data_IF_152305972016
#
_entry.id   IF_152305972016
#
_cell.length_a   1.000
_cell.length_b   1.000
_cell.length_c   1.000
_cell.angle_alpha   90.00
_cell.angle_beta   90.00
_cell.angle_gamma   90.00
#
_symmetry.space_group_name_H-M   'P 1'
#
loop_
_entity.id
_entity.type
_entity.pdbx_description
1 polymer ?
#
# COMPACT_ATOMS: atom_id res chain seq x y z
N UNK A 1 37.95 -13.73 46.10
CA UNK A 1 38.85 -13.41 45.48
C UNK A 1 38.65 -13.70 43.85
N UNK A 2 38.02 -12.97 42.74
CA UNK A 2 37.95 -13.44 41.59
C UNK A 2 39.15 -13.89 40.55
N UNK A 3 39.04 -15.21 40.03
CA UNK A 3 40.05 -15.62 39.44
C UNK A 3 40.83 -14.70 38.28
N UNK A 4 41.90 -14.75 37.95
CA UNK A 4 42.94 -13.89 36.98
C UNK A 4 42.48 -14.20 35.85
N UNK A 5 42.43 -16.22 35.80
CA UNK A 5 41.98 -16.60 34.63
C UNK A 5 40.16 -16.38 34.00
N UNK A 6 39.52 -15.80 35.18
CA UNK A 6 37.91 -15.52 34.63
C UNK A 6 38.17 -13.86 34.39
N UNK A 7 39.03 -13.04 34.67
CA UNK A 7 39.08 -11.64 34.51
C UNK A 7 39.78 -11.36 33.25
N UNK A 8 41.04 -12.68 32.55
CA UNK A 8 41.32 -12.59 31.43
C UNK A 8 40.55 -12.84 30.41
N UNK A 9 40.04 -14.26 30.81
CA UNK A 9 38.35 -14.66 29.40
C UNK A 9 37.69 -13.58 29.75
N UNK A 10 36.98 -12.80 30.57
CA UNK A 10 35.70 -11.48 30.46
C UNK A 10 36.58 -10.71 29.92
N UNK A 11 38.01 -10.02 29.94
CA UNK A 11 38.19 -8.87 29.02
C UNK A 11 38.81 -9.48 27.22
N UNK A 12 38.78 -10.80 27.09
CA UNK A 12 39.21 -11.56 25.90
C UNK A 12 37.78 -11.43 25.73
N UNK A 13 36.44 -12.34 26.19
CA UNK A 13 35.40 -12.46 25.49
C UNK A 13 34.60 -10.17 25.07
N UNK A 14 35.01 -9.41 26.07
CA UNK A 14 34.37 -8.73 26.08
C UNK A 14 34.01 -7.70 24.55
N UNK A 15 34.79 -8.45 23.69
CA UNK A 15 34.36 -7.92 21.82
C UNK A 15 33.83 -8.87 21.14
N UNK A 16 33.64 -9.90 21.81
CA UNK A 16 32.73 -10.97 20.99
C UNK A 16 33.72 -12.36 21.60
N UNK A 17 32.53 -13.74 21.53
CA UNK A 17 33.33 -15.05 22.13
C UNK A 17 33.96 -15.53 20.97
N UNK A 18 33.43 -15.08 19.84
CA UNK A 18 34.12 -16.12 18.55
C UNK A 18 34.11 -14.76 17.38
N UNK A 19 34.85 -15.24 16.18
CA UNK A 19 35.15 -14.54 15.32
C UNK A 19 34.16 -13.07 14.70
N UNK A 20 32.94 -14.10 14.63
CA UNK A 20 32.00 -13.73 14.30
C UNK A 20 31.23 -12.85 14.99
N UNK A 21 31.07 -12.97 15.91
CA UNK A 21 31.03 -11.59 16.99
C UNK A 21 31.57 -10.17 17.28
N UNK A 22 32.61 -11.03 16.83
CA UNK A 22 33.98 -9.81 16.95
C UNK A 22 33.81 -8.70 16.39
N UNK A 23 33.31 -9.14 14.88
CA UNK A 23 32.90 -8.55 13.47
C UNK A 23 32.16 -7.69 13.71
N UNK A 24 31.15 -8.99 13.87
CA UNK A 24 29.16 -7.70 14.37
C UNK A 24 29.54 -6.82 15.30
N UNK A 25 30.35 -6.92 16.59
CA UNK A 25 30.45 -5.65 17.10
C UNK A 25 31.28 -4.56 16.79
N UNK A 26 32.38 -4.83 15.96
CA UNK A 26 32.98 -3.88 15.26
C UNK A 26 32.03 -3.36 14.43
N UNK A 27 31.13 -3.96 13.74
CA UNK A 27 30.50 -3.07 12.73
C UNK A 27 29.16 -2.02 13.11
N UNK A 28 28.75 -3.22 14.48
CA UNK A 28 27.65 -2.21 15.62
C UNK A 28 28.27 -0.92 15.96
N UNK A 29 29.57 -1.10 16.69
CA UNK A 29 30.57 0.19 17.11
C UNK A 29 30.81 1.38 15.63
N UNK A 30 31.49 1.01 14.82
CA UNK A 30 31.15 1.59 13.65
C UNK A 30 30.11 1.97 13.16
N UNK A 31 28.70 1.79 13.40
CA UNK A 31 27.41 2.30 12.87
C UNK A 31 26.82 3.45 14.21
N UNK A 32 27.74 3.32 15.66
CA UNK A 32 27.06 3.91 16.74
C UNK A 32 27.66 5.09 16.74
N UNK A 33 29.19 4.99 16.16
CA UNK A 33 29.70 6.39 16.03
C UNK A 33 29.21 7.25 15.27
N UNK A 34 29.24 6.67 13.69
CA UNK A 34 28.84 7.36 12.78
C UNK A 34 27.23 7.96 12.85
N UNK A 35 26.63 7.38 13.51
CA UNK A 35 24.88 7.61 14.01
C UNK A 35 25.22 9.16 14.81
N UNK A 36 26.11 8.85 15.88
CA UNK A 36 25.82 9.92 16.84
C UNK A 36 26.45 11.13 16.26
N UNK A 37 27.37 11.38 15.17
CA UNK A 37 28.19 12.38 14.40
C UNK A 37 27.12 12.69 13.26
N UNK A 38 25.93 11.74 12.64
CA UNK A 38 25.72 12.35 11.42
C UNK A 38 24.79 13.51 11.36
N UNK A 39 25.38 14.64 10.56
CA UNK A 39 25.07 16.28 10.20
C UNK A 39 23.47 16.27 9.82
N UNK A 40 23.28 14.80 9.23
CA UNK A 40 21.33 15.01 8.81
C UNK A 40 20.55 13.97 9.57
N UNK A 41 20.97 14.20 10.89
CA UNK A 41 20.30 13.50 12.33
C UNK A 41 19.09 14.55 12.73
N UNK A 42 18.18 14.22 12.74
CA UNK A 42 17.27 15.22 12.93
C UNK A 42 15.99 14.38 14.49
N UNK A 43 15.99 15.30 15.21
CA UNK A 43 14.39 14.98 15.87
C UNK A 43 13.43 14.85 14.88
N UNK A 44 12.35 13.86 15.66
CA UNK A 44 10.95 13.41 14.91
C UNK A 44 10.51 12.89 15.97
N UNK A 45 8.91 12.94 15.42
CA UNK A 45 8.31 12.00 15.95
C UNK A 45 7.76 10.79 15.19
N UNK A 46 7.68 9.64 15.95
CA UNK A 46 7.14 8.41 15.21
C UNK A 46 5.83 7.71 15.67
N UNK A 47 4.98 8.21 15.30
CA UNK A 47 3.72 7.66 15.74
C UNK A 47 3.62 8.33 16.77
N UNK A 48 4.06 9.36 17.03
CA UNK A 48 3.73 10.61 18.24
C UNK A 48 4.70 10.67 19.22
N UNK A 49 5.47 9.86 19.11
CA UNK A 49 6.61 9.25 19.90
C UNK A 49 8.08 9.81 19.46
N UNK A 50 9.06 10.90 20.78
CA UNK A 50 10.21 11.43 20.06
C UNK A 50 11.08 10.37 19.81
N UNK A 51 11.41 10.56 18.73
CA UNK A 51 13.24 10.04 18.17
C UNK A 51 13.80 10.95 18.07
N UNK A 52 14.92 9.96 17.44
CA UNK A 52 16.06 10.89 16.48
C UNK A 52 16.72 9.64 15.18
N UNK A 53 16.18 10.36 13.64
CA UNK A 53 16.59 9.95 12.35
C UNK A 53 17.28 9.82 11.60
N UNK A 54 18.08 9.18 11.01
CA UNK A 54 19.18 10.18 9.55
C UNK A 54 18.40 9.99 8.94
N UNK A 55 17.93 11.40 8.21
CA UNK A 55 17.68 10.89 7.01
C UNK A 55 18.45 11.48 5.52
N UNK A 56 18.11 10.83 4.32
CA UNK A 56 18.84 10.54 3.88
C UNK A 56 17.65 10.95 2.21
N UNK A 57 18.45 11.57 1.51
CA UNK A 57 17.91 11.91 0.03
C UNK A 57 17.59 11.07 -0.45
N UNK A 58 16.61 9.98 -1.54
CA UNK A 58 16.81 9.11 -2.10
C UNK A 58 17.42 9.61 -3.40
N UNK A 59 18.01 9.06 -4.47
CA UNK A 59 18.86 9.30 -5.66
C UNK A 59 17.68 9.56 -6.62
N UNK A 60 17.26 10.46 -7.32
CA UNK A 60 16.11 11.30 -7.95
C UNK A 60 16.91 11.06 -9.66
N UNK A 61 17.89 10.20 -9.90
CA UNK A 61 18.56 10.10 -10.76
C UNK A 61 18.34 9.33 -12.03
N UNK A 62 16.63 8.94 -11.86
CA UNK A 62 16.34 8.32 -13.36
C UNK A 62 14.13 8.90 -13.36
N UNK A 63 13.55 9.27 -11.91
CA UNK A 63 12.25 9.75 -12.10
C UNK A 63 12.10 10.87 -12.41
N UNK A 64 11.54 10.82 -13.88
CA UNK A 64 10.67 12.26 -14.08
C UNK A 64 9.46 12.38 -13.08
N UNK A 65 9.69 13.04 -11.81
CA UNK A 65 8.35 13.64 -11.67
C UNK A 65 7.60 13.46 -10.44
N UNK A 66 7.60 13.94 -9.33
CA UNK A 66 6.62 14.82 -8.81
C UNK A 66 6.76 13.83 -7.21
N UNK A 67 7.51 12.89 -6.64
CA UNK A 67 7.67 12.53 -5.12
C UNK A 67 9.08 12.74 -4.39
N UNK A 68 8.77 12.82 -3.62
CA UNK A 68 10.70 13.16 -2.84
C UNK A 68 10.70 12.37 -1.74
N UNK A 69 10.53 10.95 -2.39
CA UNK A 69 10.94 10.06 -1.24
C UNK A 69 12.19 10.45 -1.07
N UNK A 70 12.62 9.62 0.64
CA UNK A 70 13.54 9.52 0.98
C UNK A 70 14.08 8.22 1.88
N UNK A 71 15.42 8.15 2.41
CA UNK A 71 15.63 6.57 3.22
C UNK A 71 15.52 7.57 4.76
N UNK A 72 15.35 6.56 5.76
CA UNK A 72 15.49 7.00 7.34
C UNK A 72 16.62 5.75 7.92
N UNK A 73 17.21 6.40 8.54
CA UNK A 73 18.04 5.15 8.93
C UNK A 73 17.97 5.76 10.78
N UNK A 74 17.65 4.32 11.68
CA UNK A 74 17.33 4.33 12.96
C UNK A 74 18.71 2.95 13.87
N UNK A 75 18.49 3.66 14.99
CA UNK A 75 18.77 2.52 15.91
C UNK A 75 18.57 1.19 16.08
N UNK A 76 18.87 0.41 16.21
CA UNK A 76 17.97 -1.06 16.35
C UNK A 76 16.75 -1.18 17.73
N UNK A 77 16.75 -0.13 18.54
CA UNK A 77 15.85 0.13 19.59
C UNK A 77 15.08 0.91 19.44
N UNK A 78 14.95 1.69 18.01
CA UNK A 78 13.97 2.57 17.86
C UNK A 78 12.76 1.60 17.26
N UNK A 79 11.34 2.10 17.79
CA UNK A 79 10.52 1.35 17.32
C UNK A 79 9.92 2.09 16.38
N UNK A 80 10.28 1.88 14.78
CA UNK A 80 9.72 2.09 14.07
C UNK A 80 9.39 1.07 12.63
N UNK A 81 8.11 0.57 12.29
CA UNK A 81 7.38 0.09 11.58
C UNK A 81 7.40 0.31 10.31
N UNK A 82 6.92 -0.65 9.21
CA UNK A 82 6.26 -0.32 8.31
C UNK A 82 4.77 0.24 8.41
N UNK A 83 4.32 1.45 7.53
CA UNK A 83 3.21 1.18 7.94
C UNK A 83 3.21 3.19 9.08
N UNK A 84 4.08 3.04 9.62
CA UNK A 84 4.02 3.96 10.81
C UNK A 84 4.48 5.39 9.96
N UNK A 85 3.84 6.38 10.78
CA UNK A 85 4.04 7.74 10.69
C UNK A 85 5.04 8.96 11.24
N UNK A 86 6.08 9.23 10.23
CA UNK A 86 6.66 10.24 10.79
C UNK A 86 6.70 11.89 10.54
N UNK A 87 6.67 12.38 12.11
CA UNK A 87 6.50 14.44 11.68
C UNK A 87 7.82 14.66 11.27
N UNK A 88 8.30 15.10 10.92
CA UNK A 88 9.62 15.70 10.45
C UNK A 88 9.55 17.54 9.52
N UNK A 89 9.86 18.22 10.01
CA UNK A 89 9.84 19.71 9.54
C UNK A 89 8.46 20.00 9.10
N UNK A 90 7.58 19.99 9.94
CA UNK A 90 5.53 20.44 10.02
C UNK A 90 5.18 19.24 8.63
N UNK A 91 6.21 17.96 8.23
CA UNK A 91 5.31 17.57 7.04
C UNK A 91 5.41 15.66 7.39
N UNK A 92 4.38 15.59 7.64
CA UNK A 92 4.01 14.07 7.82
C UNK A 92 4.62 12.93 6.73
N UNK A 93 5.09 11.98 6.86
CA UNK A 93 6.07 10.69 6.22
C UNK A 93 5.26 9.33 6.67
N UNK A 94 5.01 8.75 5.79
CA UNK A 94 4.30 7.28 5.67
C UNK A 94 5.77 6.26 5.71
N UNK A 95 5.91 5.85 6.59
CA UNK A 95 7.09 4.57 6.39
C UNK A 95 6.71 3.41 5.35
N UNK A 96 6.51 3.35 4.50
CA UNK A 96 7.02 2.33 3.13
C UNK A 96 7.47 1.45 3.02
N UNK A 97 8.64 1.05 3.19
CA UNK A 97 9.63 -0.24 2.69
C UNK A 97 10.13 0.02 4.11
N UNK A 98 10.62 -1.75 4.12
CA UNK A 98 11.73 -1.25 4.82
C UNK A 98 12.99 -2.27 4.76
N UNK A 99 13.91 -2.32 4.74
CA UNK A 99 15.52 -2.70 4.31
C UNK A 99 15.63 -4.28 4.91
N UNK A 100 15.50 -5.51 4.59
CA UNK A 100 16.20 -6.41 5.44
C UNK A 100 17.99 -6.34 5.18
N UNK A 101 18.64 -5.85 5.97
CA UNK A 101 19.97 -5.69 6.08
C UNK A 101 20.66 -6.87 6.34
N UNK A 102 21.72 -8.12 5.09
CA UNK A 102 22.53 -8.97 5.28
C UNK A 102 22.94 -8.61 7.17
N UNK A 103 23.49 -7.71 7.49
CA UNK A 103 24.02 -7.82 8.56
C UNK A 103 23.02 -6.74 9.88
N UNK A 104 22.42 -6.90 10.22
CA UNK A 104 21.65 -6.17 11.00
C UNK A 104 21.92 -4.98 12.34
N UNK A 105 22.57 -3.99 11.99
CA UNK A 105 23.66 -3.00 12.52
C UNK A 105 22.51 -2.02 13.20
N UNK A 106 21.80 -1.83 12.21
CA UNK A 106 20.71 -0.86 12.33
C UNK A 106 19.33 -0.98 11.68
N UNK A 107 18.43 -0.35 11.54
CA UNK A 107 17.22 -0.28 10.66
C UNK A 107 17.35 0.81 9.76
N UNK A 108 16.72 0.74 8.52
CA UNK A 108 16.86 1.35 7.20
C UNK A 108 15.39 1.12 6.59
N UNK A 109 14.62 2.42 6.41
CA UNK A 109 13.40 2.61 5.64
C UNK A 109 12.94 3.61 4.70
N UNK A 110 12.45 3.47 3.87
CA UNK A 110 12.25 4.50 2.71
C UNK A 110 10.10 4.83 3.11
N UNK A 111 10.41 6.09 3.19
CA UNK A 111 9.40 6.63 3.62
C UNK A 111 8.57 7.52 2.16
N UNK A 112 7.79 7.98 2.35
CA UNK A 112 6.81 9.16 1.48
C UNK A 112 5.98 10.06 1.67
N UNK A 113 6.18 11.51 1.58
CA UNK A 113 5.29 11.88 1.96
C UNK A 113 3.66 11.93 2.05
N UNK A 114 3.29 11.93 2.93
CA UNK A 114 1.74 12.43 3.20
C UNK A 114 0.94 13.29 2.63
N UNK A 115 0.46 13.60 1.46
CA UNK A 115 -0.06 14.40 0.47
C UNK A 115 -1.41 15.00 0.40
N UNK A 116 -2.10 13.76 0.96
CA UNK A 116 -3.53 13.78 1.91
C UNK A 116 -4.13 13.47 2.84
N UNK A 117 -5.00 13.99 3.07
CA UNK A 117 -5.60 13.68 4.69
C UNK A 117 -7.26 12.85 4.19
N UNK A 118 -7.28 11.82 4.35
CA UNK A 118 -8.52 11.48 4.17
C UNK A 118 -9.70 11.08 5.27
N UNK A 119 -10.87 11.03 4.69
CA UNK A 119 -11.88 11.37 5.52
C UNK A 119 -13.43 10.47 5.38
N UNK A 120 -13.97 9.52 6.27
CA UNK A 120 -15.03 9.22 5.96
C UNK A 120 -15.83 9.30 7.10
N UNK A 121 -17.29 8.38 6.98
CA UNK A 121 -18.10 8.10 8.20
C UNK A 121 -18.29 6.60 8.45
N UNK A 122 -17.54 6.21 9.46
CA UNK A 122 -18.19 5.27 10.00
C UNK A 122 -18.93 5.18 11.20
N UNK A 123 -19.87 4.38 11.12
CA UNK A 123 -20.71 4.09 12.24
C UNK A 123 -21.67 5.85 12.69
N UNK A 124 -21.93 6.54 11.52
CA UNK A 124 -22.08 8.11 11.48
C UNK A 124 -21.21 8.63 11.87
N UNK A 125 -20.25 8.56 12.60
CA UNK A 125 -19.06 9.96 12.77
C UNK A 125 -17.75 9.59 11.84
N UNK A 126 -17.37 11.13 11.82
CA UNK A 126 -16.29 10.99 10.80
C UNK A 126 -14.98 10.65 11.62
N UNK A 127 -14.37 9.58 10.87
CA UNK A 127 -13.33 8.85 11.59
C UNK A 127 -11.94 9.98 11.77
N UNK A 128 -10.73 9.11 13.34
CA UNK A 128 -10.22 9.39 13.72
C UNK A 128 -10.57 11.12 14.41
N UNK A 129 -11.56 10.94 14.91
CA UNK A 129 -12.15 12.05 15.81
C UNK A 129 -12.76 13.57 15.53
N UNK A 130 -13.05 13.15 13.41
CA UNK A 130 -13.05 14.32 12.67
C UNK A 130 -11.49 14.89 11.85
N UNK A 131 -10.41 14.26 12.49
CA UNK A 131 -8.97 14.71 12.08
C UNK A 131 -8.43 13.90 10.33
N UNK A 132 -9.53 12.47 10.38
CA UNK A 132 -9.25 11.96 9.22
C UNK A 132 -7.74 11.20 9.57
N UNK A 133 -6.97 10.37 8.32
CA UNK A 133 -6.32 9.93 8.04
C UNK A 133 -5.01 10.09 6.97
N UNK A 134 -3.76 10.35 7.47
CA UNK A 134 -2.76 11.19 6.40
C UNK A 134 -2.56 9.73 4.87
N UNK A 135 -2.38 9.93 3.80
CA UNK A 135 -2.40 9.07 2.84
C UNK A 135 -1.94 9.91 1.81
N UNK A 136 -0.91 8.89 0.88
CA UNK A 136 -0.25 9.42 0.40
C UNK A 136 -0.91 8.49 -0.95
N UNK A 137 -1.47 9.41 -2.37
CA UNK A 137 -2.09 9.42 -2.56
C UNK A 137 -1.51 10.00 -4.31
N UNK A 138 -1.39 8.97 -5.37
CA UNK A 138 -0.60 8.34 -6.55
C UNK A 138 -1.29 8.42 -7.98
N UNK A 139 -1.45 9.36 -8.96
CA UNK A 139 -2.23 8.89 -10.31
C UNK A 139 -1.48 7.69 -10.73
N UNK A 140 -2.59 6.91 -11.02
CA UNK A 140 -2.01 5.81 -11.40
C UNK A 140 -2.19 5.94 -13.76
N UNK A 141 -1.65 7.29 -13.91
CA UNK A 141 -1.10 7.53 -14.97
C UNK A 141 -0.20 6.92 -15.24
N UNK A 142 -0.35 5.54 -15.75
CA UNK A 142 1.10 4.82 -16.80
C UNK A 142 0.45 3.47 -16.75
N UNK A 143 -0.15 3.20 -18.19
CA UNK A 143 -1.00 1.84 -18.57
C UNK A 143 -2.37 0.68 -17.80
N UNK A 144 -3.47 2.30 -18.18
CA UNK A 144 -4.57 1.29 -17.92
C UNK A 144 -4.90 1.59 -19.88
N UNK A 145 -4.48 0.66 -20.27
CA UNK A 145 -5.40 0.90 -21.69
C UNK A 145 -6.31 0.32 -21.99
N UNK A 146 -7.42 0.60 -20.97
CA UNK A 146 -8.50 0.26 -21.10
C UNK A 146 -9.10 1.53 -21.27
N UNK A 147 -9.83 1.86 -22.40
CA UNK A 147 -11.29 3.03 -22.57
C UNK A 147 -12.40 2.01 -21.95
N UNK A 148 -12.75 2.68 -20.96
CA UNK A 148 -14.22 1.87 -20.90
C UNK A 148 -15.49 2.54 -22.17
N UNK A 149 -15.57 1.94 -23.03
CA UNK A 149 -17.13 2.30 -23.82
C UNK A 149 -17.95 1.95 -23.21
N UNK A 150 -19.23 2.78 -22.08
CA UNK A 150 -20.59 2.37 -21.86
C UNK A 150 -21.02 3.74 -21.82
N UNK A 151 -21.82 3.84 -23.12
CA UNK A 151 -23.04 4.76 -22.66
C UNK A 151 -22.76 6.63 -23.52
N UNK A 152 -23.51 7.29 -24.07
CA UNK A 152 -23.09 8.69 -24.68
C UNK A 152 -23.32 9.57 -24.11
N UNK A 153 -22.00 9.68 -22.53
CA UNK A 153 -21.91 10.82 -21.91
C UNK A 153 -20.46 10.47 -21.92
N UNK A 154 -20.02 11.63 -22.02
CA UNK A 154 -18.23 12.28 -22.20
C UNK A 154 -17.30 10.96 -21.56
N UNK A 155 -16.62 10.27 -22.19
CA UNK A 155 -15.29 9.46 -21.76
C UNK A 155 -15.12 10.15 -20.30
N UNK A 156 -15.00 9.64 -18.77
CA UNK A 156 -14.40 10.19 -17.88
C UNK A 156 -13.15 9.62 -18.43
N UNK A 157 -12.01 10.17 -18.31
CA UNK A 157 -10.63 10.09 -18.61
C UNK A 157 -10.57 9.11 -17.67
N UNK A 158 -10.13 7.87 -17.13
CA UNK A 158 -9.88 6.78 -16.34
C UNK A 158 -9.18 7.01 -15.70
N UNK A 159 -9.51 7.79 -14.41
CA UNK A 159 -8.20 8.24 -13.49
C UNK A 159 -8.43 7.90 -12.45
N UNK A 160 -7.46 6.35 -12.70
CA UNK A 160 -7.03 5.13 -11.41
C UNK A 160 -6.30 6.01 -10.82
N UNK A 161 -6.50 6.12 -9.34
CA UNK A 161 -5.36 6.51 -8.28
C UNK A 161 -5.20 5.32 -7.37
N UNK A 162 -3.85 5.54 -6.75
CA UNK A 162 -3.76 4.57 -5.77
C UNK A 162 -3.51 5.10 -4.57
N UNK A 163 -4.02 4.96 -3.52
CA UNK A 163 -3.54 5.31 -1.80
C UNK A 163 -2.95 4.65 -1.15
N UNK A 164 -2.44 4.77 -0.42
CA UNK A 164 -1.69 4.23 0.76
C UNK A 164 -1.67 4.65 2.00
N UNK A 165 -2.31 3.99 3.00
CA UNK A 165 -2.69 4.47 4.40
C UNK A 165 -2.15 3.28 5.37
N UNK A 166 -2.04 4.22 6.60
CA UNK A 166 -1.60 3.05 7.82
C UNK A 166 -2.66 1.84 8.01
N UNK A 167 -2.06 1.11 8.19
CA UNK A 167 -3.41 -0.66 8.64
C UNK A 167 -3.24 -0.15 10.37
N UNK A 168 -4.71 0.27 10.23
CA UNK A 168 -5.29 0.60 11.66
C UNK A 168 -6.29 -0.05 11.73
N UNK A 169 -7.04 0.00 12.95
CA UNK A 169 -8.61 -0.74 13.08
C UNK A 169 -10.01 0.24 12.04
N UNK A 170 -9.57 1.96 11.85
CA UNK A 170 -10.58 2.28 10.61
C UNK A 170 -10.25 1.91 9.73
N UNK A 171 -8.61 1.81 9.00
CA UNK A 171 -8.45 1.96 7.74
C UNK A 171 -8.33 0.60 6.94
N UNK A 172 -8.22 -0.49 8.28
CA UNK A 172 -8.90 -1.69 7.35
C UNK A 172 -10.15 -2.22 7.41
N UNK A 173 -11.25 -1.00 7.70
CA UNK A 173 -12.80 -1.54 7.38
C UNK A 173 -12.66 -0.79 6.27
N UNK A 174 -11.94 -0.37 5.65
CA UNK A 174 -12.58 0.51 3.95
C UNK A 174 -12.97 -1.03 3.74
N UNK A 175 -14.25 -0.53 2.50
CA UNK A 175 -14.46 -1.67 1.85
C UNK A 175 -14.59 -1.23 0.20
N UNK A 176 -14.44 -2.11 -0.59
CA UNK A 176 -14.56 -1.88 -1.67
C UNK A 176 -15.98 -1.51 -1.91
N UNK A 177 -16.03 -0.17 -3.16
CA UNK A 177 -17.24 0.26 -3.57
C UNK A 177 -17.54 1.29 -2.47
N UNK A 178 -16.59 1.91 -1.32
CA UNK A 178 -16.85 3.14 -0.69
C UNK A 178 -16.17 4.02 -1.09
N UNK A 179 -17.04 5.16 -1.08
CA UNK A 179 -16.69 6.54 -2.34
C UNK A 179 -16.13 7.27 -1.00
N UNK A 180 -15.28 7.98 -1.61
CA UNK A 180 -13.74 9.08 -1.09
C UNK A 180 -13.42 10.28 -1.64
N UNK A 181 -13.20 11.31 -0.71
CA UNK A 181 -12.95 12.71 -1.03
C UNK A 181 -11.38 12.76 -1.59
N UNK A 182 -10.60 12.44 -2.63
CA UNK A 182 -9.38 13.02 -2.85
C UNK A 182 -9.53 14.24 -3.74
N UNK A 183 -8.33 15.67 -3.31
CA UNK A 183 -8.51 16.66 -3.85
C UNK A 183 -10.12 17.16 -3.67
N UNK A 184 -10.42 17.56 -5.22
CA UNK A 184 -11.97 17.80 -5.31
C UNK A 184 -12.80 17.11 -6.04
N UNK A 185 -12.32 16.11 -6.28
CA UNK A 185 -12.90 14.67 -6.75
C UNK A 185 -13.46 13.61 -6.06
N UNK A 186 -14.41 12.90 -6.04
CA UNK A 186 -14.75 11.48 -5.55
C UNK A 186 -14.19 10.66 -6.50
N UNK A 187 -13.46 9.45 -5.35
CA UNK A 187 -13.22 8.23 -6.09
C UNK A 187 -13.76 7.12 -5.11
N UNK A 188 -14.44 5.86 -6.23
CA UNK A 188 -15.27 4.61 -5.73
C UNK A 188 -13.45 3.86 -5.54
N UNK A 189 -13.62 3.10 -4.00
CA UNK A 189 -12.55 2.29 -3.65
C UNK A 189 -13.00 0.88 -5.30
N UNK A 190 -12.31 0.49 -5.68
CA UNK A 190 -12.56 -1.09 -6.44
C UNK A 190 -11.84 -1.78 -5.78
N UNK A 191 -10.48 -1.96 -4.93
CA UNK A 191 -9.94 -2.97 -4.51
C UNK A 191 -9.36 -2.16 -3.18
N UNK A 192 -8.91 -2.72 -2.12
CA UNK A 192 -8.06 -3.17 -1.06
C UNK A 192 -7.39 -4.05 -0.69
N UNK A 193 -6.16 -3.90 -0.32
CA UNK A 193 -4.69 -4.64 -0.17
C UNK A 193 -3.69 -4.32 0.94
N UNK A 194 -4.51 -5.61 1.65
CA UNK A 194 -3.62 -5.65 3.31
C UNK A 194 -2.50 -6.49 3.25
N UNK A 195 -2.00 -7.29 1.90
CA UNK A 195 -1.33 -8.52 1.75
C UNK A 195 0.10 -8.00 1.61
N UNK A 196 0.06 -7.47 0.24
CA UNK A 196 1.45 -7.10 -0.02
C UNK A 196 2.15 -6.32 0.68
N UNK A 197 1.57 -5.53 1.63
CA UNK A 197 2.72 -5.21 3.16
C UNK A 197 1.78 -4.80 3.91
N UNK A 198 2.93 -5.94 5.10
CA UNK A 198 1.98 -5.51 6.46
C UNK A 198 2.27 -4.35 7.08
N UNK A 199 1.53 -4.01 7.79
CA UNK A 199 1.30 -2.63 8.47
C UNK A 199 1.02 -0.98 7.25
N UNK A 200 0.47 -1.26 6.35
CA UNK A 200 -0.44 -0.27 4.94
C UNK A 200 -1.46 -1.02 4.68
N UNK A 201 -2.23 0.01 4.20
CA UNK A 201 -3.40 -0.49 3.60
C UNK A 201 -3.71 0.35 2.26
N UNK A 202 -3.47 -0.73 1.03
CA UNK A 202 -3.40 -0.52 -0.15
C UNK A 202 -4.46 -0.27 -0.78
N UNK A 203 -5.59 1.00 -1.23
CA UNK A 203 -6.62 1.02 -2.48
C UNK A 203 -6.11 1.51 -3.30
N UNK A 204 -6.58 0.89 -4.25
CA UNK A 204 -7.15 1.13 -5.90
C UNK A 204 -8.39 1.52 -5.91
N UNK A 205 -8.17 3.05 -6.34
CA UNK A 205 -9.47 3.61 -6.66
C UNK A 205 -10.03 4.20 -8.27
N UNK A 206 -11.08 4.77 -8.96
CA UNK A 206 -11.60 5.17 -9.56
C UNK A 206 -12.12 6.35 -9.33
N UNK A 207 -12.41 7.26 -10.29
CA UNK A 207 -12.67 8.35 -10.21
C UNK A 207 -14.70 8.11 -10.42
N UNK A 208 -15.35 8.43 -9.52
CA UNK A 208 -17.03 8.54 -9.54
C UNK A 208 -17.22 9.74 -9.90
N UNK A 209 -18.47 9.93 -9.78
CA UNK A 209 -19.41 11.62 -9.77
C UNK A 209 -19.88 12.26 -8.77
N UNK A 210 -20.01 12.62 -9.06
CA UNK A 210 -20.42 13.30 -7.41
C UNK A 210 -21.56 13.83 -7.34
N UNK A 211 -22.44 13.66 -6.16
CA UNK A 211 -23.52 13.38 -5.30
C UNK A 211 -24.27 14.79 -4.64
N UNK A 212 -24.89 15.48 -5.23
CA UNK A 212 -25.26 16.64 -4.76
C UNK A 212 -26.27 16.35 -3.72
N UNK A 213 -27.25 15.38 -3.46
CA UNK A 213 -27.83 15.11 -2.48
C UNK A 213 -27.52 14.72 -1.16
N UNK A 214 -26.21 14.32 -1.30
CA UNK A 214 -25.91 13.06 -0.05
C UNK A 214 -24.30 13.49 0.31
N UNK A 215 -23.20 13.84 -0.77
CA UNK A 215 -21.81 14.03 -0.57
C UNK A 215 -22.00 15.65 0.23
N UNK A 216 -20.95 15.32 1.16
CA UNK A 216 -20.62 16.92 1.92
C UNK A 216 -19.24 17.42 1.25
N UNK A 217 -19.55 18.33 -0.24
CA UNK A 217 -18.10 18.94 -0.71
C UNK A 217 -17.19 19.32 0.71
N UNK A 218 -17.60 20.17 1.52
CA UNK A 218 -17.33 21.29 2.15
C UNK A 218 -16.10 20.59 3.67
N UNK A 219 -16.82 19.28 3.80
CA UNK A 219 -16.24 18.36 4.77
C UNK A 219 -15.01 17.29 3.86
N UNK A 220 -15.43 17.42 2.86
CA UNK A 220 -14.44 16.83 1.64
C UNK A 220 -14.93 15.21 2.47
N UNK A 221 -16.26 14.77 2.03
CA UNK A 221 -16.54 13.23 2.90
C UNK A 221 -18.00 12.88 1.61
N UNK A 222 -17.81 12.04 1.16
CA UNK A 222 -18.77 10.85 0.69
C UNK A 222 -19.57 10.22 1.29
N UNK A 223 -20.96 9.96 0.56
CA UNK A 223 -22.35 9.76 1.52
C UNK A 223 -22.41 9.87 2.52
N UNK A 224 -22.01 11.44 2.72
CA UNK A 224 -22.35 11.98 4.43
C UNK A 224 -23.72 12.09 4.93
N UNK A 225 -24.84 11.94 3.98
CA UNK A 225 -26.12 12.11 4.36
C UNK A 225 -26.77 10.87 3.87
N UNK A 226 -26.01 10.07 3.30
CA UNK A 226 -27.03 8.85 2.81
C UNK A 226 -27.35 7.51 4.10
N UNK A 227 -26.63 7.85 5.22
CA UNK A 227 -27.25 7.28 6.15
C UNK A 227 -28.24 6.98 6.80
N UNK A 228 -29.00 8.25 6.74
CA UNK A 228 -29.86 9.03 7.44
C UNK A 228 -29.53 9.56 9.08
N UNK A 229 -28.81 9.66 9.52
CA UNK A 229 -28.44 10.01 10.77
C UNK A 229 -27.40 11.06 10.92
N UNK A 230 -28.46 12.09 10.89
CA UNK A 230 -28.34 13.31 11.07
C UNK A 230 -28.32 13.05 12.20
N UNK A 231 -26.90 14.05 13.13
CA UNK A 231 -27.04 14.07 14.38
C UNK A 231 -28.64 15.38 15.10
N UNK A 232 -28.73 15.93 13.52
CA UNK A 232 -29.96 16.75 14.45
C UNK A 232 -30.96 16.77 13.13
N UNK A 233 -31.91 15.55 12.57
CA UNK A 233 -33.23 16.00 12.06
C UNK A 233 -34.63 14.36 12.12
N UNK A 234 -35.06 14.66 12.98
CA UNK A 234 -35.72 13.54 13.27
C UNK A 234 -36.99 13.89 12.11
N UNK A 235 -36.87 12.92 11.26
CA UNK A 235 -38.83 12.05 10.86
C UNK A 235 -38.94 11.25 10.07
N UNK A 236 -38.65 9.62 9.98
CA UNK A 236 -39.81 8.88 9.46
C UNK A 236 -39.37 8.46 7.77
N UNK A 237 -38.53 8.05 7.34
CA UNK A 237 -39.10 6.97 6.44
C UNK A 237 -38.10 5.07 6.84
N UNK A 238 -38.79 4.12 7.10
CA UNK A 238 -38.48 2.93 7.19
C UNK A 238 -38.39 2.88 5.89
N UNK A 239 -37.14 2.05 4.98
CA UNK A 239 -37.03 0.91 3.86
C UNK A 239 -38.22 -0.33 4.46
N UNK A 240 -39.18 -0.87 4.26
CA UNK A 240 -39.49 -2.23 4.20
C UNK A 240 -38.60 -3.40 3.55
N UNK A 241 -37.88 -4.04 4.43
CA UNK A 241 -37.32 -5.55 4.03
C UNK A 241 -38.26 -6.13 2.90
N UNK A 242 -37.48 -6.47 1.82
CA UNK A 242 -38.51 -7.59 1.10
C UNK A 242 -37.35 -9.32 1.81
N UNK A 243 -38.18 -9.69 2.93
CA UNK A 243 -37.57 -10.89 2.87
C UNK A 243 -37.84 -11.82 1.80
N UNK A 244 -36.75 -12.38 1.35
CA UNK A 244 -36.63 -13.83 0.66
C UNK A 244 -35.46 -14.81 1.33
N UNK A 245 -35.88 -15.54 1.58
CA UNK A 245 -34.79 -17.02 1.64
C UNK A 245 -34.55 -17.53 -0.01
N UNK A 246 -33.59 -17.40 -0.51
CA UNK A 246 -32.95 -18.31 -1.81
C UNK A 246 -31.77 -18.22 -1.20
N UNK A 247 -31.17 -19.65 -1.19
CA UNK A 247 -29.98 -20.59 -1.35
C UNK A 247 -29.52 -20.55 -2.81
N UNK A 248 -28.93 -19.09 -2.65
CA UNK A 248 -28.16 -18.87 -4.01
C UNK A 248 -26.52 -20.03 -4.06
N UNK A 249 -26.66 -20.90 -4.41
CA UNK A 249 -25.20 -21.36 -4.77
C UNK A 249 -24.21 -20.11 -5.41
N UNK A 250 -23.41 -19.55 -4.74
CA UNK A 250 -22.67 -18.35 -5.50
C UNK A 250 -21.95 -19.49 -6.19
N UNK A 251 -21.56 -19.41 -7.45
CA UNK A 251 -20.57 -20.11 -7.99
C UNK A 251 -19.48 -19.56 -7.94
N UNK A 252 -18.07 -20.26 -7.73
CA UNK A 252 -17.25 -19.49 -7.22
C UNK A 252 -16.69 -19.20 -8.17
N UNK A 253 -16.58 -17.82 -8.67
CA UNK A 253 -15.55 -17.81 -9.59
C UNK A 253 -14.43 -17.13 -9.39
N UNK A 254 -13.40 -17.89 -9.73
CA UNK A 254 -11.79 -17.55 -9.44
C UNK A 254 -11.42 -17.47 -10.28
N UNK A 255 -9.86 -16.75 -10.56
CA UNK A 255 -8.36 -16.36 -11.38
C UNK A 255 -7.41 -17.36 -10.92
N UNK A 256 -7.58 -18.14 -12.12
CA UNK A 256 -6.24 -18.97 -12.06
C UNK A 256 -5.46 -18.94 -13.34
N UNK A 257 -3.75 -19.15 -12.53
CA UNK A 257 -2.88 -18.98 -13.23
C UNK A 257 -1.41 -19.32 -12.64
N UNK A 258 -0.27 -18.78 -12.85
CA UNK A 258 0.72 -19.47 -11.91
C UNK A 258 1.03 -18.27 -10.70
N UNK A 259 1.14 -19.38 -9.95
CA UNK A 259 1.92 -18.22 -8.47
C UNK A 259 2.94 -17.91 -8.32
N UNK A 260 3.79 -18.73 -8.97
CA UNK A 260 5.14 -18.06 -9.51
C UNK A 260 5.82 -17.45 -10.75
N UNK A 261 5.79 -16.58 -10.98
CA UNK A 261 6.07 -15.85 -12.55
C UNK A 261 7.60 -15.92 -12.66
N UNK A 262 8.51 -16.78 -13.23
CA UNK A 262 9.49 -16.57 -13.86
C UNK A 262 9.69 -15.34 -14.63
N UNK A 263 11.21 -14.40 -14.77
CA UNK A 263 11.65 -13.73 -15.81
C UNK A 263 11.66 -14.23 -17.00
N UNK A 264 11.62 -13.21 -17.73
CA UNK A 264 11.95 -13.60 -19.23
C UNK A 264 10.67 -14.97 -20.10
N UNK A 265 9.92 -15.14 -19.05
CA UNK A 265 8.84 -16.01 -19.47
C UNK A 265 7.20 -15.58 -19.73
N UNK A 266 6.16 -15.99 -20.65
CA UNK A 266 5.03 -15.90 -20.05
C UNK A 266 4.00 -16.42 -19.95
N UNK A 267 2.79 -15.93 -19.06
CA UNK A 267 2.13 -16.82 -18.38
C UNK A 267 0.60 -16.15 -18.36
N UNK A 268 0.22 -17.56 -19.25
CA UNK A 268 -1.46 -16.70 -18.80
C UNK A 268 -2.24 -17.22 -17.64
N UNK A 269 -3.31 -16.01 -17.72
CA UNK A 269 -4.55 -16.21 -16.21
C UNK A 269 -5.30 -16.08 -16.82
N UNK A 270 -6.52 -17.06 -16.18
CA UNK A 270 -7.85 -17.25 -17.03
C UNK A 270 -8.66 -17.29 -15.74
N UNK A 271 -9.75 -16.91 -16.19
CA UNK A 271 -11.05 -16.97 -15.24
C UNK A 271 -11.49 -18.65 -14.88
N UNK A 272 -12.19 -18.60 -14.02
CA UNK A 272 -12.67 -20.08 -14.01
C UNK A 272 -13.79 -20.24 -14.88
N UNK A 273 -14.00 -21.63 -15.63
CA UNK A 273 -15.28 -22.11 -16.20
C UNK A 273 -16.40 -21.46 -15.64
N UNK A 274 -16.88 -20.21 -16.11
CA UNK A 274 -18.10 -19.40 -15.56
C UNK A 274 -18.79 -18.70 -16.67
N UNK A 275 -20.11 -18.40 -16.24
CA UNK A 275 -21.09 -17.52 -17.54
C UNK A 275 -20.35 -15.82 -17.26
N UNK A 276 -19.91 -15.85 -16.56
CA UNK A 276 -19.16 -14.25 -16.54
C UNK A 276 -18.28 -14.10 -17.30
N UNK A 277 -18.23 -12.66 -17.46
CA UNK A 277 -16.91 -12.32 -18.74
C UNK A 277 -16.31 -11.04 -18.08
N UNK A 278 -15.19 -11.28 -18.36
CA UNK A 278 -14.49 -10.14 -17.87
C UNK A 278 -14.08 -8.77 -18.80
N UNK A 279 -14.71 -7.62 -18.10
CA UNK A 279 -15.04 -6.43 -18.93
C UNK A 279 -13.81 -5.65 -18.65
N UNK A 280 -13.05 -5.95 -17.92
CA UNK A 280 -11.75 -5.24 -17.18
C UNK A 280 -10.82 -5.97 -16.65
N UNK A 281 -10.01 -5.85 -17.48
CA UNK A 281 -8.18 -6.17 -16.66
C UNK A 281 -7.67 -5.47 -16.71
N UNK A 282 -6.79 -5.92 -14.88
CA UNK A 282 -6.12 -4.29 -14.35
C UNK A 282 -5.05 -4.98 -13.97
N UNK A 283 -3.72 -5.13 -14.03
CA UNK A 283 -2.31 -5.92 -13.70
C UNK A 283 -1.54 -4.84 -12.98
N UNK A 284 -1.68 -4.89 -11.73
CA UNK A 284 -0.99 -3.73 -10.95
C UNK A 284 0.73 -4.38 -10.16
N UNK A 285 2.08 -4.02 -10.08
CA UNK A 285 2.71 -4.22 -9.38
C UNK A 285 2.90 -3.12 -8.27
N UNK A 286 3.18 -3.14 -6.71
CA UNK A 286 2.92 -2.54 -5.80
C UNK A 286 4.43 -1.76 -5.64
N UNK A 287 4.81 -2.61 -6.04
CA UNK A 287 6.82 -2.59 -5.46
C UNK A 287 7.22 -1.27 -6.17
N UNK A 288 7.29 -1.87 -7.62
CA UNK A 288 8.35 -1.10 -8.37
C UNK A 288 7.59 0.26 -9.34
N UNK A 289 8.42 1.42 -9.34
CA UNK A 289 7.81 2.72 -10.58
C UNK A 289 8.12 1.94 -12.15
N UNK A 290 8.73 0.63 -12.46
CA UNK A 290 8.61 0.14 -13.17
C UNK A 290 8.02 -1.46 -13.84
N UNK A 291 7.19 -0.81 -14.35
CA UNK A 291 6.67 -2.55 -14.83
C UNK A 291 7.31 -3.37 -14.96
N UNK A 292 7.53 -4.77 -14.40
CA UNK A 292 7.57 -5.90 -14.54
C UNK A 292 7.25 -6.34 -15.75
N UNK A 293 6.50 -6.41 -16.18
CA UNK A 293 5.22 -7.32 -17.22
C UNK A 293 5.12 -6.74 -17.89
N UNK A 294 4.53 -7.40 -19.64
CA UNK A 294 4.12 -6.68 -20.63
C UNK A 294 3.06 -7.22 -21.01
N UNK A 295 1.33 -6.86 -21.21
CA UNK A 295 0.27 -7.40 -21.61
C UNK A 295 0.86 -7.91 -22.92
N UNK A 296 0.45 -9.37 -23.79
CA UNK A 296 0.93 -9.53 -24.43
C UNK A 296 -0.95 -9.72 -25.12
N UNK A 297 -1.54 -10.93 -24.62
CA UNK A 297 -2.88 -10.69 -25.36
C UNK A 297 -3.76 -10.50 -24.01
N UNK A 298 -5.02 -10.11 -24.49
CA UNK A 298 -6.55 -10.37 -23.83
C UNK A 298 -7.32 -10.13 -24.07
N UNK A 299 -8.67 -11.12 -23.46
CA UNK A 299 -9.92 -11.31 -23.78
C UNK A 299 -10.60 -11.39 -23.05
N UNK A 300 -12.14 -11.59 -23.06
CA UNK A 300 -12.96 -11.81 -22.17
C UNK A 300 -12.90 -13.35 -20.72
N UNK A 301 -11.87 -13.88 -21.29
CA UNK A 301 -11.80 -14.92 -20.67
C UNK A 301 -10.46 -15.09 -20.06
N UNK A 302 -9.03 -14.97 -20.56
CA UNK A 302 -7.81 -14.80 -20.18
C UNK A 302 -7.20 -13.51 -20.51
N UNK A 303 -6.04 -13.20 -19.67
CA UNK A 303 -4.97 -12.36 -20.04
C UNK A 303 -3.06 -13.11 -19.83
N UNK A 304 -2.59 -12.92 -21.26
CA UNK A 304 -1.28 -13.26 -21.14
C UNK A 304 -0.23 -12.36 -20.53
N UNK A 305 0.53 -12.50 -19.89
CA UNK A 305 1.60 -11.49 -18.95
C UNK A 305 3.31 -12.09 -19.93
N UNK A 306 3.79 -11.49 -19.95
CA UNK A 306 5.33 -11.75 -20.21
C UNK A 306 6.34 -10.83 -19.51
N UNK A 307 6.64 -11.72 -18.43
CA UNK A 307 7.76 -11.08 -17.41
C UNK A 307 9.28 -10.53 -17.85
N UNK A 308 9.54 -9.33 -17.94
CA UNK A 308 10.59 -8.86 -18.50
C UNK A 308 11.92 -9.58 -17.71
N UNK A 309 12.95 -9.48 -18.77
CA UNK A 309 14.43 -10.41 -17.96
C UNK A 309 15.15 -8.69 -17.21
N UNK A 310 14.74 -8.95 -16.02
CA UNK A 310 15.10 -7.64 -15.27
C UNK A 310 15.14 -8.64 -13.46
N UNK A 311 16.58 -8.48 -13.56
CA UNK A 311 16.36 -9.29 -11.90
C UNK A 311 16.26 -8.42 -10.63
N UNK A 312 15.69 -7.18 -11.03
CA UNK A 312 15.73 -6.13 -10.05
C UNK A 312 14.22 -6.41 -9.07
N UNK A 313 13.63 -6.97 -10.31
CA UNK A 313 11.90 -7.49 -10.01
C UNK A 313 11.79 -8.74 -9.65
N UNK A 314 12.85 -9.34 -9.33
CA UNK A 314 12.87 -10.49 -8.77
C UNK A 314 12.24 -10.61 -6.82
N UNK A 315 11.19 -11.21 -6.70
CA UNK A 315 11.09 -10.50 -5.33
C UNK A 315 9.89 -9.89 -5.26
N UNK A 316 9.20 -9.15 -6.11
CA UNK A 316 8.19 -8.60 -6.61
C UNK A 316 7.31 -9.63 -6.91
N UNK A 317 6.08 -8.59 -6.47
CA UNK A 317 4.55 -9.61 -6.37
C UNK A 317 3.68 -8.58 -7.38
N UNK A 318 3.24 -9.21 -8.46
CA UNK A 318 2.17 -8.77 -9.32
C UNK A 318 0.97 -9.32 -9.20
N UNK A 319 0.00 -8.11 -8.93
CA UNK A 319 -1.17 -8.87 -9.04
C UNK A 319 -2.50 -8.25 -10.17
N UNK A 320 -2.96 -9.53 -10.75
CA UNK A 320 -3.80 -9.56 -11.79
C UNK A 320 -5.74 -9.49 -11.52
N UNK A 321 -5.93 -8.49 -11.98
CA UNK A 321 -7.49 -8.30 -11.41
C UNK A 321 -8.60 -8.50 -12.93
N UNK A 322 -9.72 -8.83 -12.78
CA UNK A 322 -10.49 -9.07 -13.37
C UNK A 322 -11.89 -8.52 -12.93
N UNK A 323 -12.03 -7.59 -13.69
CA UNK A 323 -13.88 -6.80 -13.33
C UNK A 323 -14.59 -7.73 -13.98
N UNK A 324 -15.68 -8.24 -13.79
CA UNK A 324 -16.87 -9.08 -14.17
C UNK A 324 -17.77 -8.40 -14.85
N UNK A 325 -18.79 -9.02 -15.48
CA UNK A 325 -20.06 -8.26 -16.02
C UNK A 325 -21.19 -7.94 -15.03
N UNK A 326 -21.08 -8.33 -14.13
CA UNK A 326 -22.33 -8.34 -12.72
C UNK A 326 -21.44 -7.20 -11.64
N UNK A 327 -19.91 -6.76 -12.27
CA UNK A 327 -19.26 -5.85 -11.65
C UNK A 327 -18.33 -6.36 -10.13
N UNK A 328 -18.73 -7.98 -10.12
CA UNK A 328 -17.84 -8.35 -9.12
C UNK A 328 -16.15 -8.49 -9.66
N UNK A 329 -15.04 -8.54 -8.40
CA UNK A 329 -13.86 -8.20 -8.82
C UNK A 329 -13.25 -9.48 -8.54
N UNK A 330 -12.12 -10.14 -9.04
CA UNK A 330 -11.82 -11.93 -9.24
C UNK A 330 -10.12 -11.20 -9.39
N UNK A 331 -9.04 -12.05 -8.26
CA UNK A 331 -8.11 -11.16 -8.37
C UNK A 331 -7.18 -12.58 -8.66
N UNK A 332 -5.59 -13.14 -8.73
CA UNK A 332 -4.27 -13.40 -8.77
C UNK A 332 -3.44 -12.94 -8.21
N UNK A 333 -2.65 -13.04 -7.23
CA UNK A 333 -1.52 -12.50 -6.96
C UNK A 333 0.02 -13.46 -7.58
N UNK A 334 0.86 -13.15 -8.22
CA UNK A 334 2.10 -14.14 -8.45
C UNK A 334 3.42 -13.29 -8.23
N UNK A 335 3.85 -14.37 -7.75
CA UNK A 335 5.30 -13.11 -7.53
C UNK A 335 6.12 -13.79 -8.20
N UNK A 336 7.42 -13.02 -8.63
CA UNK A 336 8.43 -12.82 -9.49
C UNK A 336 9.34 -13.89 -9.43
N UNK A 337 10.35 -14.59 -10.15
CA UNK A 337 11.21 -15.55 -9.46
C UNK A 337 12.35 -15.46 -11.00
N UNK A 338 13.67 -16.45 -9.99
CA UNK A 338 14.39 -16.29 -11.46
C UNK A 338 14.45 -17.46 -12.57
N UNK A 339 14.58 -17.16 -13.50
CA UNK A 339 14.49 -18.12 -14.52
C UNK A 339 14.86 -19.46 -13.81
N UNK A 340 15.63 -19.72 -13.57
CA UNK A 340 16.33 -21.23 -12.54
C UNK A 340 16.04 -21.75 -11.30
#
# INVERSE_FOLDING_TARGET
>A
MTDYLDTYQLKMRRRGRNRYERNYNKKKRSFNYWFAQALNKEECLIDGVPAELVFQDHSQSNTKGLSDDKYVIADNMTKIDIGSYIEWRDMEWLVYNGEQKTIPTHQQYQIQEVNWTVKWLRNGEIINNGKGYGAHVRNQTLYTLGVSFVGDLASLANAKMMMFLQANDDTRNIKIGQRLYIGRKVYKILFVDEISRDGIVNCLMEQDQEHKDYDNPELRIADYYRDGKNPSMNAQVKPSNPTDNQANSTEEVELTGTEQARISSTHIFRLSETKHVVTEWNVVNFNSNNNPFQIKRKDEKEIELHFKDEFRNIGDSVTIFATLDDGRVVQKATRIIKKY
#
